data_IF_085965079110
#
_entry.id   IF_085965079110
#
_cell.length_a   1.000
_cell.length_b   1.000
_cell.length_c   1.000
_cell.angle_alpha   90.00
_cell.angle_beta   90.00
_cell.angle_gamma   90.00
#
_symmetry.space_group_name_H-M   'P 1'
#
loop_
_entity.id
_entity.type
_entity.pdbx_description
1 polymer ?
#
# COMPACT_ATOMS: atom_id res chain seq x y z
N UNK A 1 -0.34 -10.69 -5.67
CA UNK A 1 -1.69 -10.16 -4.48
C UNK A 1 -2.16 -9.90 -6.10
N UNK A 2 -2.49 -10.52 -7.14
CA UNK A 2 -3.26 -10.23 -8.22
C UNK A 2 -4.40 -10.59 -8.57
N UNK A 3 -4.70 -11.45 -7.58
CA UNK A 3 -6.37 -12.36 -7.02
C UNK A 3 -6.95 -11.12 -6.25
N UNK A 4 -6.65 -10.43 -4.79
CA UNK A 4 -7.47 -9.68 -4.36
C UNK A 4 -7.35 -7.95 -5.04
N UNK A 5 -6.43 -7.51 -6.01
CA UNK A 5 -6.58 -6.95 -7.03
C UNK A 5 -7.49 -6.91 -7.99
N UNK A 6 -7.22 -7.96 -8.86
CA UNK A 6 -8.48 -8.40 -9.67
C UNK A 6 -9.93 -8.44 -8.99
N UNK A 7 -9.63 -9.02 -7.88
CA UNK A 7 -11.38 -9.36 -7.69
C UNK A 7 -12.25 -8.08 -7.20
N UNK A 8 -11.14 -6.55 -6.94
CA UNK A 8 -12.21 -5.58 -6.77
C UNK A 8 -11.99 -4.99 -7.83
N UNK A 9 -11.27 -5.39 -8.82
CA UNK A 9 -11.55 -4.09 -10.34
C UNK A 9 -12.92 -5.10 -11.21
N UNK A 10 -12.61 -6.45 -10.97
CA UNK A 10 -13.07 -7.52 -12.29
C UNK A 10 -15.02 -7.12 -11.50
N UNK A 11 -16.00 -6.56 -12.83
CA UNK A 11 -17.16 -5.95 -12.65
C UNK A 11 -17.52 -4.71 -11.80
N UNK A 12 -16.72 -3.70 -11.89
CA UNK A 12 -16.61 -2.77 -10.90
C UNK A 12 -17.31 -2.93 -9.67
N UNK A 13 -17.35 -4.03 -8.96
CA UNK A 13 -17.96 -4.10 -7.66
C UNK A 13 -17.96 -3.18 -6.84
N UNK A 14 -16.86 -2.15 -6.67
CA UNK A 14 -16.68 -1.15 -5.54
C UNK A 14 -16.93 0.12 -6.19
N UNK A 15 -16.35 0.34 -7.57
CA UNK A 15 -16.78 1.86 -8.06
C UNK A 15 -15.07 2.55 -6.94
N UNK A 16 -14.27 2.10 -6.27
CA UNK A 16 -13.21 2.47 -5.97
C UNK A 16 -12.32 2.54 -7.09
N UNK A 17 -11.62 4.03 -6.90
CA UNK A 17 -10.47 3.98 -7.66
C UNK A 17 -9.22 3.85 -7.02
N UNK A 18 -8.75 3.82 -5.25
CA UNK A 18 -8.07 3.72 -4.55
C UNK A 18 -8.09 2.21 -4.03
N UNK A 19 -6.56 1.21 -3.75
CA UNK A 19 -6.37 0.57 -2.49
C UNK A 19 -5.90 1.00 -1.34
N UNK A 20 -6.49 1.20 -0.33
CA UNK A 20 -5.32 1.84 0.91
C UNK A 20 -5.17 0.70 1.88
N UNK A 21 -3.92 0.65 2.56
CA UNK A 21 -3.65 -0.29 3.29
C UNK A 21 -2.93 0.22 4.27
N UNK A 22 -3.29 -0.37 5.73
CA UNK A 22 -1.96 -0.42 6.89
C UNK A 22 -1.13 -1.39 7.13
N UNK A 23 0.09 -0.72 6.37
CA UNK A 23 1.15 -2.38 6.17
C UNK A 23 1.86 -1.74 7.49
N UNK A 24 2.10 -2.78 7.79
CA UNK A 24 3.39 -3.35 9.13
C UNK A 24 4.93 -2.70 8.27
N UNK A 25 5.80 -1.78 9.27
CA UNK A 25 6.74 -1.43 8.45
C UNK A 25 7.63 -2.70 8.07
N UNK A 26 7.61 -3.75 8.80
CA UNK A 26 8.65 -5.07 7.86
C UNK A 26 7.60 -5.24 6.79
N UNK A 27 6.28 -5.42 6.11
CA UNK A 27 6.03 -5.24 5.02
C UNK A 27 5.71 -4.49 3.82
N UNK A 28 6.56 -3.40 4.31
CA UNK A 28 6.15 -1.82 3.44
C UNK A 28 6.52 -2.69 2.00
N UNK A 29 8.19 -3.15 1.73
CA UNK A 29 9.03 -3.67 1.02
C UNK A 29 7.73 -4.64 -0.01
N UNK A 30 7.06 -5.23 0.73
CA UNK A 30 6.12 -6.34 -0.23
C UNK A 30 5.17 -5.34 -0.69
N UNK A 31 4.50 -4.41 -0.34
CA UNK A 31 3.63 -4.02 -0.80
C UNK A 31 4.32 -2.96 -1.72
N UNK A 32 5.28 -2.36 -1.11
CA UNK A 32 5.86 -1.60 -2.51
C UNK A 32 6.20 -2.54 -3.66
N UNK A 33 6.78 -3.64 -3.37
CA UNK A 33 7.27 -4.66 -4.72
C UNK A 33 5.82 -4.89 -5.88
N UNK A 34 4.47 -5.06 -4.74
CA UNK A 34 3.32 -4.79 -5.90
C UNK A 34 2.99 -3.66 -6.11
N UNK A 35 3.42 -2.40 -6.23
CA UNK A 35 3.17 -1.10 -6.59
C UNK A 35 2.32 -0.50 -5.91
N UNK A 36 2.40 -0.49 -4.39
CA UNK A 36 1.71 0.41 -3.56
C UNK A 36 2.77 1.71 -3.16
N UNK A 37 2.23 2.64 -3.02
CA UNK A 37 3.10 4.02 -2.53
C UNK A 37 2.60 4.57 -1.46
N UNK A 38 3.89 5.44 -0.66
CA UNK A 38 3.12 5.77 0.68
C UNK A 38 1.82 6.84 0.51
N UNK A 39 1.12 6.92 1.34
CA UNK A 39 0.29 7.97 1.67
C UNK A 39 0.49 9.66 2.27
N UNK A 40 1.55 9.90 1.09
CA UNK A 40 2.00 10.97 1.12
C UNK A 40 3.62 11.19 2.03
N UNK A 41 4.32 11.73 2.42
CA UNK A 41 5.47 12.76 3.31
C UNK A 41 5.73 11.98 4.50
N UNK A 42 4.48 12.33 5.45
CA UNK A 42 4.56 11.56 6.57
C UNK A 42 4.41 10.16 6.74
N UNK A 43 3.92 9.34 5.91
CA UNK A 43 4.60 7.79 6.14
C UNK A 43 5.69 7.32 5.57
N UNK A 44 6.13 8.13 4.73
CA UNK A 44 7.71 7.91 4.02
C UNK A 44 8.74 8.10 5.43
N UNK A 45 8.09 9.25 5.85
CA UNK A 45 9.89 9.65 7.36
C UNK A 45 9.20 8.93 8.48
N UNK A 46 7.98 7.98 8.74
CA UNK A 46 7.39 7.03 9.63
C UNK A 46 8.39 5.75 9.21
N UNK A 47 8.34 5.54 7.93
CA UNK A 47 9.00 4.45 7.35
C UNK A 47 10.53 4.29 7.55
N UNK A 48 10.99 5.84 7.32
CA UNK A 48 12.55 6.24 7.54
C UNK A 48 12.90 6.36 8.85
N UNK A 49 11.53 6.64 9.52
CA UNK A 49 12.23 6.57 11.42
C UNK A 49 12.56 4.85 12.03
N UNK A 50 11.48 4.17 11.10
CA UNK A 50 11.85 2.82 11.34
C UNK A 50 12.76 2.22 10.84
N UNK A 51 13.51 2.57 9.76
CA UNK A 51 14.52 1.97 9.49
C UNK A 51 15.55 2.27 10.16
N UNK A 52 15.37 3.46 11.11
CA UNK A 52 16.75 3.77 12.06
C UNK A 52 16.67 3.01 13.61
N UNK A 53 15.65 2.65 13.79
CA UNK A 53 14.97 2.02 15.09
C UNK A 53 13.48 0.76 14.68
N UNK A 54 14.24 -0.48 14.85
CA UNK A 54 13.18 -1.38 14.04
C UNK A 54 12.29 -1.47 15.42
N UNK A 55 12.76 -1.19 16.56
CA UNK A 55 11.68 -1.06 17.53
C UNK A 55 10.56 -0.67 17.22
N UNK A 56 9.98 0.05 16.66
CA UNK A 56 8.98 0.96 15.99
C UNK A 56 7.68 0.24 15.25
N UNK A 57 6.74 -0.21 15.97
CA UNK A 57 6.01 -0.75 15.13
C UNK A 57 4.29 -0.53 14.85
N UNK A 58 4.60 1.23 14.34
CA UNK A 58 3.77 2.22 14.10
C UNK A 58 3.17 1.69 12.06
N UNK A 59 2.38 1.21 12.17
CA UNK A 59 1.64 1.29 10.87
C UNK A 59 1.52 2.53 9.88
N UNK A 60 2.18 1.60 8.59
CA UNK A 60 2.44 2.22 7.88
C UNK A 60 1.10 2.49 6.44
N UNK A 61 0.49 3.86 6.60
CA UNK A 61 -0.54 4.08 5.60
C UNK A 61 0.14 3.89 3.73
N UNK A 62 -0.51 3.25 3.22
CA UNK A 62 -0.18 2.98 1.61
C UNK A 62 -1.26 2.97 0.99
N UNK A 63 -1.08 3.42 -0.87
CA UNK A 63 -2.01 3.08 -1.28
C UNK A 63 -1.70 2.39 -2.63
N UNK A 64 -2.93 2.34 -3.40
CA UNK A 64 -2.43 1.75 -4.50
C UNK A 64 -3.68 1.77 -5.90
N UNK A 65 -3.55 2.33 -6.53
CA UNK A 65 -4.28 2.83 -7.71
C UNK A 65 -4.52 1.89 -8.41
N UNK A 66 -6.11 1.69 -8.55
CA UNK A 66 -6.56 0.57 -9.08
C UNK A 66 -6.80 0.71 -10.51
N UNK A 67 -6.85 1.78 -11.18
CA UNK A 67 -6.73 1.87 -12.57
C UNK A 67 -5.29 1.63 -13.19
N UNK A 68 -4.29 1.40 -12.58
CA UNK A 68 -2.88 0.82 -12.86
C UNK A 68 -3.09 -0.65 -13.66
N UNK A 69 -4.28 -0.97 -13.17
CA UNK A 69 -4.53 -2.86 -13.74
C UNK A 69 -5.20 -3.00 -14.83
N UNK A 70 -5.96 -1.39 -15.39
CA UNK A 70 -7.12 -1.85 -16.50
C UNK A 70 -6.09 -0.81 -17.67
N UNK A 71 -5.59 -0.51 -17.78
CA UNK A 71 -4.19 -0.40 -18.63
C UNK A 71 -3.91 -1.75 -19.32
#
# INVERSE_FOLDING_TARGET
>A
MDFIKLWMVTDNKTGCCFLTVDAYPSAVPFYRKNGFSFLGSPEEERYKAYLRDHNRTDTIAMYFFLKTIIE
#
